data_IF_999441371810
#
_entry.id   IF_999441371810
#
_cell.length_a   1.000
_cell.length_b   1.000
_cell.length_c   1.000
_cell.angle_alpha   90.00
_cell.angle_beta   90.00
_cell.angle_gamma   90.00
#
_symmetry.space_group_name_H-M   'P 1'
#
loop_
_entity.id
_entity.type
_entity.pdbx_description
1 polymer ?
#
# COMPACT_ATOMS: atom_id res chain seq x y z
N UNK A 1 14.83 -32.59 -26.55
CA UNK A 1 13.92 -31.49 -26.31
C UNK A 1 13.98 -30.54 -25.15
N UNK A 2 13.96 -29.36 -25.68
CA UNK A 2 13.92 -28.20 -24.32
C UNK A 2 12.73 -28.39 -23.64
N UNK A 3 12.84 -27.94 -22.49
CA UNK A 3 11.74 -27.59 -21.24
C UNK A 3 12.38 -25.81 -21.01
N UNK A 4 11.17 -25.09 -21.26
CA UNK A 4 10.99 -24.05 -20.84
C UNK A 4 10.54 -23.71 -19.62
N UNK A 5 11.21 -23.36 -18.67
CA UNK A 5 10.66 -22.45 -17.58
C UNK A 5 10.22 -21.14 -17.34
N UNK A 6 9.67 -20.43 -17.37
CA UNK A 6 9.24 -19.01 -17.27
C UNK A 6 8.41 -18.49 -15.70
N UNK A 7 9.44 -18.21 -15.07
CA UNK A 7 8.84 -17.45 -13.91
C UNK A 7 8.40 -15.69 -13.52
N UNK A 8 7.20 -15.53 -13.68
CA UNK A 8 6.67 -13.97 -14.19
C UNK A 8 7.55 -13.47 -12.76
N UNK A 9 8.11 -12.46 -12.84
CA UNK A 9 8.47 -11.43 -11.59
C UNK A 9 7.45 -10.45 -11.32
N UNK A 10 7.87 -10.76 -9.95
CA UNK A 10 6.52 -10.28 -9.02
C UNK A 10 7.11 -8.71 -9.02
N UNK A 11 5.67 -7.78 -9.33
CA UNK A 11 6.03 -6.22 -9.48
C UNK A 11 6.72 -6.00 -7.90
N UNK A 12 7.63 -4.83 -7.74
CA UNK A 12 7.95 -4.21 -6.82
C UNK A 12 6.91 -2.98 -6.32
N UNK A 13 5.95 -3.24 -5.62
CA UNK A 13 5.29 -1.66 -4.94
C UNK A 13 5.90 -1.10 -3.96
N UNK A 14 5.40 -0.04 -3.78
CA UNK A 14 6.65 0.79 -2.84
C UNK A 14 5.25 1.78 -2.21
N UNK A 15 5.12 2.82 -1.47
CA UNK A 15 4.77 3.85 -1.09
C UNK A 15 5.68 5.13 -0.58
N UNK A 16 5.31 5.98 -1.10
CA UNK A 16 6.44 7.01 -0.78
C UNK A 16 5.83 7.82 0.91
N UNK A 17 7.08 7.80 1.41
CA UNK A 17 6.96 8.44 2.57
C UNK A 17 6.90 9.94 2.56
N UNK A 18 5.69 9.78 3.40
CA UNK A 18 4.96 11.15 3.71
C UNK A 18 4.45 11.69 5.27
N UNK A 19 5.31 13.13 5.39
CA UNK A 19 4.96 13.41 6.66
C UNK A 19 3.52 14.27 6.72
N UNK A 20 2.79 14.14 7.93
CA UNK A 20 1.55 14.74 7.71
C UNK A 20 1.36 15.36 9.60
N UNK A 21 0.96 16.21 9.78
CA UNK A 21 0.41 17.16 10.89
C UNK A 21 -0.28 16.32 11.76
N UNK A 22 -0.56 16.30 13.44
CA UNK A 22 -1.30 15.90 13.82
C UNK A 22 -2.81 16.81 13.64
N UNK A 23 -3.63 15.41 13.88
CA UNK A 23 -5.02 16.46 13.02
C UNK A 23 -5.28 16.68 11.66
N UNK A 24 -4.51 16.23 10.66
CA UNK A 24 -4.41 16.18 9.71
C UNK A 24 -4.67 15.28 8.47
N UNK A 25 -5.02 14.84 7.50
CA UNK A 25 -4.64 13.30 6.65
C UNK A 25 -4.25 13.80 4.98
N UNK A 26 -3.35 12.37 5.16
CA UNK A 26 -2.33 12.31 4.13
C UNK A 26 -2.74 11.33 3.20
N UNK A 27 -2.51 11.36 1.40
CA UNK A 27 -2.98 10.61 0.75
C UNK A 27 -1.84 9.96 0.48
N UNK A 28 -1.47 8.65 -0.34
CA UNK A 28 -0.48 7.98 -0.37
C UNK A 28 -0.85 7.23 -1.45
N UNK A 29 -0.53 7.58 -3.17
CA UNK A 29 -0.92 6.26 -3.79
C UNK A 29 0.13 5.46 -3.81
N UNK A 30 -0.03 4.50 -4.06
CA UNK A 30 0.73 3.30 -4.74
C UNK A 30 1.93 3.29 -5.65
N UNK A 31 2.95 3.04 -5.73
CA UNK A 31 3.98 3.40 -6.97
C UNK A 31 4.10 1.87 -7.52
N UNK A 32 4.11 1.86 -8.36
CA UNK A 32 4.59 0.75 -9.49
C UNK A 32 5.04 0.46 -10.54
N UNK A 33 5.79 -0.27 -10.75
CA UNK A 33 7.03 -0.56 -12.23
C UNK A 33 6.26 0.17 -13.21
N UNK A 34 6.71 0.51 -14.18
CA UNK A 34 6.56 1.34 -15.47
C UNK A 34 6.01 0.58 -16.23
N UNK A 35 4.14 0.74 -16.72
CA UNK A 35 3.69 -0.05 -17.70
C UNK A 35 2.88 -1.17 -16.68
N UNK A 36 3.13 -1.24 -15.50
CA UNK A 36 2.18 -2.41 -14.60
C UNK A 36 1.25 -1.26 -14.40
N UNK A 37 0.15 -2.73 -14.06
CA UNK A 37 -1.58 -2.36 -13.77
C UNK A 37 -2.37 -3.48 -13.32
N UNK A 38 -2.88 -3.10 -11.85
CA UNK A 38 -3.26 -4.31 -11.57
C UNK A 38 -4.33 -4.77 -12.18
N UNK A 39 -4.14 -6.10 -12.35
CA UNK A 39 -5.47 -7.10 -12.77
C UNK A 39 -6.81 -6.86 -11.56
N UNK A 40 -8.16 -6.58 -12.80
CA UNK A 40 -9.55 -6.47 -12.30
C UNK A 40 -9.28 -7.95 -11.38
N UNK A 41 -10.01 -7.12 -10.14
CA UNK A 41 -9.97 -7.91 -8.77
C UNK A 41 -8.74 -8.32 -7.92
N UNK A 42 -7.75 -7.58 -8.37
CA UNK A 42 -6.77 -7.51 -7.11
C UNK A 42 -7.55 -6.85 -6.16
N UNK A 43 -7.06 -7.24 -4.61
CA UNK A 43 -7.79 -6.51 -3.46
C UNK A 43 -6.48 -6.22 -2.85
N UNK A 44 -6.39 -4.75 -1.85
CA UNK A 44 -5.73 -4.64 -0.86
C UNK A 44 -6.49 -4.31 0.04
N UNK A 45 -5.35 -4.98 1.29
CA UNK A 45 -6.23 -5.05 3.13
C UNK A 45 -4.90 -4.66 3.24
N UNK A 46 -5.43 -3.56 4.75
CA UNK A 46 -3.99 -3.83 5.59
C UNK A 46 -3.72 -4.96 5.85
N UNK A 47 -2.65 -5.66 6.43
CA UNK A 47 -2.25 -6.84 7.02
C UNK A 47 -1.93 -6.72 8.58
N UNK A 48 -2.32 -7.45 9.07
CA UNK A 48 -2.92 -7.33 10.77
C UNK A 48 -3.43 -6.19 11.48
N UNK A 49 -3.34 -5.51 12.22
CA UNK A 49 -3.60 -4.51 13.19
C UNK A 49 -3.09 -3.40 12.66
N UNK A 50 -4.39 -2.78 11.69
CA UNK A 50 -4.32 -1.16 10.91
C UNK A 50 -3.92 -0.36 12.14
N UNK A 51 -2.60 0.47 11.91
CA UNK A 51 -2.70 1.53 12.21
C UNK A 51 -3.81 2.53 12.78
N UNK A 52 -4.11 3.19 14.12
CA UNK A 52 -5.30 4.07 13.93
C UNK A 52 -5.34 5.32 12.87
N UNK A 53 -6.61 5.23 12.21
CA UNK A 53 -6.46 6.14 11.00
C UNK A 53 -5.98 5.78 9.91
N UNK A 54 -5.56 4.86 9.50
CA UNK A 54 -4.82 4.06 8.46
C UNK A 54 -6.01 3.32 7.85
N UNK A 55 -5.82 3.27 6.27
CA UNK A 55 -7.30 3.05 5.63
C UNK A 55 -6.49 2.71 4.09
N UNK A 56 -7.01 2.18 3.48
CA UNK A 56 -6.60 1.73 2.25
C UNK A 56 -7.72 1.50 0.97
N UNK A 57 -7.50 2.14 -0.09
CA UNK A 57 -8.82 2.23 -1.07
C UNK A 57 -8.53 1.10 -2.01
N UNK A 58 -9.67 0.85 -2.79
CA UNK A 58 -9.66 -0.11 -3.62
C UNK A 58 -8.52 -0.04 -4.62
N UNK A 59 -8.31 1.04 -5.15
CA UNK A 59 -6.83 1.26 -6.24
C UNK A 59 -5.64 1.36 -5.45
N UNK A 60 -5.80 0.70 -4.06
CA UNK A 60 -4.23 0.57 -3.20
C UNK A 60 -4.34 2.25 -2.84
N UNK A 61 -4.75 3.04 -2.91
CA UNK A 61 -4.14 4.76 -2.30
C UNK A 61 -4.59 3.63 -0.83
N UNK A 62 -3.17 4.46 0.12
CA UNK A 62 -3.22 4.26 1.09
C UNK A 62 -4.12 6.16 1.42
N UNK A 63 -4.86 6.08 2.73
CA UNK A 63 -5.06 7.15 2.97
C UNK A 63 -4.69 7.03 4.85
N UNK A 64 -3.90 7.82 5.35
CA UNK A 64 -3.81 8.00 6.89
C UNK A 64 -4.02 9.51 7.75
N UNK A 65 -4.78 9.22 8.16
CA UNK A 65 -5.47 10.51 9.40
C UNK A 65 -4.98 10.06 10.74
N UNK A 66 -3.91 11.42 10.53
CA UNK A 66 -3.29 11.57 11.65
C UNK A 66 -4.21 12.06 13.42
N UNK A 67 -4.28 11.10 14.25
CA UNK A 67 -4.82 11.66 15.45
C UNK A 67 -4.43 12.78 16.21
N UNK A 68 -5.36 13.69 16.30
CA UNK A 68 -4.55 15.13 16.96
C UNK A 68 -4.03 14.95 18.28
N UNK A 69 -4.35 13.98 19.03
CA UNK A 69 -4.21 14.11 21.00
C UNK A 69 -3.33 12.83 21.14
N UNK A 70 -2.33 11.98 19.98
CA UNK A 70 -0.67 11.39 20.02
C UNK A 70 0.13 12.25 19.63
N UNK A 71 1.06 11.96 20.65
CA UNK A 71 2.64 12.61 20.13
C UNK A 71 3.25 11.63 18.83
N UNK A 72 3.53 12.94 17.62
CA UNK A 72 4.30 12.72 16.47
C UNK A 72 5.12 11.20 16.64
N UNK A 73 5.16 10.33 16.43
CA UNK A 73 5.87 9.22 15.95
C UNK A 73 5.84 8.81 14.60
N UNK A 74 6.56 7.53 14.28
CA UNK A 74 6.79 6.75 13.32
C UNK A 74 5.40 5.74 13.35
N UNK A 75 5.11 5.67 11.97
CA UNK A 75 3.71 5.01 12.02
C UNK A 75 4.23 4.08 10.77
N UNK A 76 3.99 2.54 11.18
CA UNK A 76 4.56 1.85 10.38
C UNK A 76 3.14 0.70 9.88
N UNK A 77 3.05 0.31 8.86
CA UNK A 77 2.03 -0.74 8.42
C UNK A 77 2.19 -1.49 7.31
N UNK A 78 1.40 -2.85 7.26
CA UNK A 78 1.90 -3.40 5.91
C UNK A 78 0.51 -3.64 5.14
N UNK A 79 0.67 -3.56 3.99
CA UNK A 79 -0.43 -4.07 2.92
C UNK A 79 -0.12 -5.11 2.39
N UNK A 80 -1.13 -5.82 2.62
CA UNK A 80 -1.48 -7.57 1.48
C UNK A 80 -2.13 -7.12 0.36
N UNK A 81 -1.51 -7.84 -0.83
CA UNK A 81 -2.27 -7.52 -2.29
C UNK A 81 -2.10 -9.02 -2.49
N UNK A 82 -3.53 -8.98 -3.18
CA UNK A 82 -4.40 -10.52 -3.47
C UNK A 82 -4.50 -10.20 -4.69
N UNK A 83 -3.65 -11.14 -5.93
CA UNK A 83 -3.95 -10.70 -7.13
C UNK A 83 -4.94 -11.75 -7.59
N UNK A 84 -5.93 -11.80 -8.58
CA UNK A 84 -7.09 -13.03 -8.85
C UNK A 84 -6.47 -13.76 -9.48
#
# INVERSE_FOLDING_TARGET
PYKITVIPAVPEMSYPDKKVEAGKSVDVPVTTPDGYKFPTGTKFVVDGDAPDGLTVGQDGKITYNAPKDKTPGEVTGKILVTLP
#
